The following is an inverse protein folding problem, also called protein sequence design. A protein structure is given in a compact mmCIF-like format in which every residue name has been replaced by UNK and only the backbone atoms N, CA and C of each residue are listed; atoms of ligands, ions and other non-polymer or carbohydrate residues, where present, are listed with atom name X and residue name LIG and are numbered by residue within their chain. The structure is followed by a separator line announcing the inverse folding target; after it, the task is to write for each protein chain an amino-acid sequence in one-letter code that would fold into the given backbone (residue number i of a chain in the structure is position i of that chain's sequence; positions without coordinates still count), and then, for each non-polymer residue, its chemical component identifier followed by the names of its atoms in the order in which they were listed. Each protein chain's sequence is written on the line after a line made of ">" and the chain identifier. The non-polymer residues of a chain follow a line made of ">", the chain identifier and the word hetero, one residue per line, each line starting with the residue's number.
data_IF_209713975051
#
_entry.id   IF_209713975051
#
_cell.length_a   1.000
_cell.length_b   1.000
_cell.length_c   1.000
_cell.angle_alpha   90.00
_cell.angle_beta   90.00
_cell.angle_gamma   90.00
#
_symmetry.space_group_name_H-M   'P 1'
#
loop_
_entity.id
_entity.type
_entity.pdbx_description
1 polymer ?
#
# COMPACT_ATOMS: atom_id res chain seq x y z
N UNK A 1 14.76 -12.39 1.14
CA UNK A 1 14.99 -12.39 2.37
C UNK A 1 14.71 -14.03 3.34
N UNK A 2 15.00 -14.13 3.92
CA UNK A 2 14.46 -15.68 4.29
C UNK A 2 13.38 -15.60 5.27
N UNK A 3 12.74 -16.67 5.22
CA UNK A 3 11.26 -16.91 6.20
C UNK A 3 11.33 -17.52 6.62
N UNK A 4 11.42 -17.02 8.16
CA UNK A 4 11.55 -18.24 8.82
C UNK A 4 10.48 -19.01 9.49
N UNK A 5 9.35 -18.44 9.58
CA UNK A 5 8.18 -19.09 9.51
C UNK A 5 6.91 -18.89 9.05
N UNK A 6 6.51 -17.43 9.22
CA UNK A 6 5.62 -16.20 9.14
C UNK A 6 5.73 -15.04 9.16
N UNK A 7 6.70 -14.99 8.30
CA UNK A 7 7.37 -13.49 8.42
C UNK A 7 7.05 -13.03 7.06
N UNK A 8 6.36 -13.78 6.30
CA UNK A 8 6.48 -12.87 4.57
C UNK A 8 5.95 -11.74 4.72
N UNK A 9 4.87 -11.50 5.38
CA UNK A 9 4.46 -10.26 5.28
C UNK A 9 5.69 -8.86 5.46
N UNK A 10 6.41 -8.73 6.64
CA UNK A 10 7.71 -8.27 7.03
C UNK A 10 9.05 -8.52 5.81
N UNK A 11 9.14 -9.54 5.33
CA UNK A 11 9.68 -9.79 4.36
C UNK A 11 9.22 -8.60 2.99
N UNK A 12 8.06 -8.71 2.11
CA UNK A 12 7.45 -7.85 1.44
C UNK A 12 7.62 -6.04 1.65
N UNK A 13 7.49 -5.75 2.44
CA UNK A 13 7.30 -4.43 3.32
C UNK A 13 8.84 -3.91 3.55
N UNK A 14 9.77 -4.66 4.06
CA UNK A 14 11.15 -4.31 3.94
C UNK A 14 11.31 -4.21 2.93
N UNK A 15 11.69 -5.23 1.86
CA UNK A 15 11.71 -5.34 0.33
C UNK A 15 11.05 -3.53 -0.39
N UNK A 16 9.95 -3.53 0.22
CA UNK A 16 9.19 -2.51 -0.59
C UNK A 16 10.01 -1.08 -0.26
N UNK A 17 10.54 -1.03 1.14
CA UNK A 17 10.81 0.43 1.89
C UNK A 17 12.84 0.64 1.49
N UNK A 18 13.56 -0.65 1.31
CA UNK A 18 14.21 -1.35 1.01
C UNK A 18 14.50 -0.60 -0.85
N UNK A 19 13.67 -0.76 -1.44
CA UNK A 19 13.75 -0.15 -2.71
C UNK A 19 13.27 1.25 -3.01
N UNK A 20 12.78 2.04 -1.80
CA UNK A 20 12.32 3.50 -2.20
C UNK A 20 13.43 4.37 -1.92
N UNK A 21 14.39 4.69 -2.86
CA UNK A 21 15.85 5.78 -2.99
C UNK A 21 15.77 6.37 -1.56
N UNK A 22 15.03 7.26 -1.39
CA UNK A 22 15.26 8.40 0.15
C UNK A 22 15.70 7.41 1.49
N UNK A 23 14.47 6.58 1.42
CA UNK A 23 14.68 5.53 2.88
C UNK A 23 15.65 4.52 2.76
N UNK A 24 16.09 3.88 1.45
CA UNK A 24 17.31 3.18 1.36
C UNK A 24 18.49 4.17 1.76
N UNK A 25 18.57 5.00 1.05
CA UNK A 25 19.94 6.16 0.97
C UNK A 25 20.19 6.53 2.42
N UNK A 26 18.89 7.21 3.15
CA UNK A 26 18.93 7.37 4.40
C UNK A 26 19.80 6.57 5.45
N UNK A 27 19.23 5.46 5.09
CA UNK A 27 19.68 3.88 6.13
C UNK A 27 21.17 3.63 5.68
N UNK A 28 21.56 3.31 4.11
CA UNK A 28 22.71 3.28 3.71
C UNK A 28 23.98 4.15 4.04
N UNK A 29 23.63 5.01 3.83
CA UNK A 29 24.49 6.51 3.90
C UNK A 29 24.93 6.99 5.49
N UNK A 30 23.65 6.82 6.62
CA UNK A 30 23.83 7.62 7.76
C UNK A 30 24.55 6.62 8.45
N UNK A 31 25.42 7.69 9.32
CA UNK A 31 26.51 7.15 10.47
C UNK A 31 25.22 7.63 11.70
N UNK A 32 24.78 6.41 12.24
CA UNK A 32 23.82 6.44 13.37
C UNK A 32 24.92 7.02 14.66
N UNK A 33 25.20 7.87 15.01
CA UNK A 33 25.61 8.00 16.84
C UNK A 33 24.94 6.61 17.72
N UNK A 34 26.23 6.40 17.81
CA UNK A 34 26.00 4.62 18.74
C UNK A 34 25.12 5.02 20.50
N UNK A 35 25.54 5.81 20.96
CA UNK A 35 25.07 6.40 22.11
C UNK A 35 23.43 7.32 21.80
N UNK A 36 22.65 6.39 22.22
CA UNK A 36 21.33 7.25 21.94
C UNK A 36 20.10 6.71 20.76
N UNK A 37 20.67 6.29 19.63
CA UNK A 37 20.22 5.82 18.54
C UNK A 37 19.21 4.23 19.35
N UNK A 38 17.47 4.83 18.81
CA UNK A 38 16.61 3.77 18.93
C UNK A 38 16.78 2.48 18.06
N UNK A 39 16.99 1.40 18.48
CA UNK A 39 17.17 -0.05 18.58
C UNK A 39 16.32 0.02 16.96
N UNK A 40 15.66 0.09 17.05
CA UNK A 40 14.43 -0.41 15.76
C UNK A 40 15.21 0.41 14.08
N UNK A 41 15.93 1.98 14.45
CA UNK A 41 16.35 2.30 13.53
C UNK A 41 18.01 1.40 12.97
N UNK A 42 18.42 1.32 13.87
CA UNK A 42 19.46 0.34 14.01
C UNK A 42 19.41 -1.09 13.22
N UNK A 43 18.50 -1.64 13.88
CA UNK A 43 18.71 -3.30 13.47
C UNK A 43 17.94 -2.93 12.02
N UNK A 44 17.06 -1.65 11.24
CA UNK A 44 16.46 -1.66 10.16
C UNK A 44 17.57 -1.33 9.09
N UNK A 45 18.66 -0.10 9.65
CA UNK A 45 19.86 0.34 9.00
C UNK A 45 20.89 -1.14 8.42
N UNK A 46 21.02 -1.68 9.73
CA UNK A 46 21.90 -3.00 9.48
C UNK A 46 21.30 -3.79 8.25
N UNK A 47 20.08 -4.13 8.33
CA UNK A 47 19.46 -4.88 7.61
C UNK A 47 19.26 -4.63 5.92
N UNK A 48 18.74 -3.11 5.52
CA UNK A 48 19.04 -2.61 4.70
C UNK A 48 21.03 -2.35 4.08
N UNK A 49 21.66 -2.63 4.48
CA UNK A 49 22.88 -2.83 4.49
C UNK A 49 23.60 -4.32 4.05
N UNK A 50 22.99 -5.20 4.81
CA UNK A 50 23.13 -6.50 4.73
C UNK A 50 22.52 -6.62 3.04
N UNK A 51 21.14 -6.17 2.54
CA UNK A 51 20.16 -6.62 1.58
C UNK A 51 21.30 -5.71 0.32
N UNK A 52 21.78 -4.54 0.69
CA UNK A 52 22.38 -3.93 -0.42
C UNK A 52 23.96 -4.12 -0.58
N UNK A 53 24.64 -5.24 0.30
CA UNK A 53 25.79 -5.59 -0.16
C UNK A 53 26.46 -6.66 -0.73
N UNK A 54 26.82 -5.98 -1.67
CA UNK A 54 27.11 -6.83 -3.09
C UNK A 54 28.62 -7.80 -2.79
N UNK A 55 29.10 -7.35 -1.88
CA UNK A 55 30.43 -8.08 -1.97
C UNK A 55 30.26 -9.43 -0.36
N UNK A 56 28.74 -9.43 -0.10
CA UNK A 56 28.83 -10.23 0.53
C UNK A 56 28.26 -11.63 0.31
N UNK A 57 29.61 -12.31 0.29
CA UNK A 57 29.66 -14.05 0.09
C UNK A 57 28.51 -14.60 0.23
N UNK A 58 27.35 -14.40 0.43
CA UNK A 58 25.95 -14.97 1.34
C UNK A 58 24.33 -15.08 0.52
N UNK A 59 23.89 -16.67 0.42
CA UNK A 59 23.04 -16.33 -0.47
C UNK A 59 21.51 -15.94 -0.23
N UNK A 60 21.73 -15.76 1.19
CA UNK A 60 20.63 -15.45 1.78
C UNK A 60 20.80 -13.78 2.84
N UNK A 61 19.76 -12.86 3.40
CA UNK A 61 19.58 -12.52 4.65
C UNK A 61 18.93 -12.57 5.21
N UNK A 62 18.77 -13.12 6.59
CA UNK A 62 17.86 -13.14 7.79
C UNK A 62 17.23 -11.80 8.35
N UNK A 63 16.03 -11.78 8.60
CA UNK A 63 15.46 -10.34 9.20
C UNK A 63 15.43 -10.64 10.70
N UNK A 64 16.11 -11.53 11.43
CA UNK A 64 15.47 -12.03 12.89
C UNK A 64 15.67 -10.88 13.77
N UNK A 65 16.99 -10.54 13.61
CA UNK A 65 17.39 -8.99 14.63
C UNK A 65 16.73 -8.61 14.69
N UNK A 66 16.06 -7.70 13.42
CA UNK A 66 15.07 -6.87 13.32
C UNK A 66 13.33 -7.15 13.61
N UNK A 67 12.91 -8.28 13.54
CA UNK A 67 11.95 -8.85 13.82
C UNK A 67 12.04 -9.46 15.39
N UNK A 68 12.67 -9.50 16.32
CA UNK A 68 13.18 -9.54 17.67
C UNK A 68 12.72 -8.01 18.06
N UNK A 69 12.94 -6.91 17.77
CA UNK A 69 13.05 -5.83 18.06
C UNK A 69 11.64 -5.19 17.72
N UNK A 70 11.23 -5.75 16.68
CA UNK A 70 9.70 -5.26 16.21
C UNK A 70 8.79 -6.01 17.39
N UNK A 71 9.10 -7.33 18.07
CA UNK A 71 8.32 -8.53 18.53
C UNK A 71 8.11 -7.49 20.22
N UNK A 72 9.30 -6.70 20.83
CA UNK A 72 9.13 -6.11 21.96
C UNK A 72 8.52 -4.84 21.72
N UNK A 73 8.66 -3.79 20.30
CA UNK A 73 8.20 -2.47 20.62
C UNK A 73 6.74 -3.04 20.31
N UNK A 74 6.00 -4.11 19.52
CA UNK A 74 5.14 -4.06 19.29
C UNK A 74 4.23 -4.83 20.17
N UNK A 75 4.84 -5.08 21.94
CA UNK A 75 4.06 -5.91 22.92
C UNK A 75 3.54 -7.53 22.00
N UNK A 76 4.62 -8.11 21.22
CA UNK A 76 3.98 -9.23 20.32
C UNK A 76 2.77 -9.17 19.50
N UNK A 77 2.65 -7.87 19.08
CA UNK A 77 1.55 -7.87 18.20
C UNK A 77 2.22 -8.46 16.59
N UNK A 78 3.28 -8.35 16.66
CA UNK A 78 4.28 -8.90 14.96
C UNK A 78 5.39 -9.85 15.51
N UNK A 79 4.86 -10.76 15.25
CA UNK A 79 5.89 -12.25 15.56
C UNK A 79 6.50 -13.02 14.66
N UNK A 80 7.70 -14.05 14.93
CA UNK A 80 7.89 -15.19 14.05
C UNK A 80 7.10 -16.15 13.62
N UNK A 81 5.89 -16.35 14.71
CA UNK A 81 4.53 -17.63 14.33
C UNK A 81 3.88 -17.43 13.96
N UNK A 82 3.31 -16.11 13.57
CA UNK A 82 2.13 -15.59 13.49
C UNK A 82 2.13 -14.51 11.96
N UNK A 83 1.37 -15.03 10.98
CA UNK A 83 1.23 -14.14 9.74
C UNK A 83 0.14 -13.21 10.17
N UNK A 84 0.83 -11.91 9.44
CA UNK A 84 0.13 -10.62 9.90
C UNK A 84 -0.03 -9.54 8.73
N UNK A 85 -0.95 -8.91 8.53
CA UNK A 85 -1.22 -7.62 7.49
C UNK A 85 -0.09 -6.89 7.13
N UNK A 86 0.54 -7.00 6.02
CA UNK A 86 1.55 -6.47 5.63
C UNK A 86 1.37 -4.93 5.51
N UNK A 87 0.18 -4.22 5.52
CA UNK A 87 -0.51 -2.88 5.70
C UNK A 87 -0.64 -2.42 7.30
N UNK A 88 -1.15 -3.22 7.62
CA UNK A 88 -1.18 -2.85 9.52
C UNK A 88 0.69 -3.30 9.86
N UNK A 89 1.09 -3.92 9.66
CA UNK A 89 2.48 -3.80 9.55
C UNK A 89 3.46 -2.91 9.49
N UNK A 90 3.32 -2.25 7.77
CA UNK A 90 3.65 -0.72 7.25
C UNK A 90 3.19 0.38 8.43
N UNK A 91 2.58 0.30 8.78
CA UNK A 91 1.45 1.40 9.33
C UNK A 91 2.44 1.71 10.25
N UNK A 92 2.23 0.80 11.62
CA UNK A 92 2.72 0.69 12.36
C UNK A 92 4.81 1.31 12.35
N UNK A 93 5.01 0.11 11.59
CA UNK A 93 6.53 0.45 11.18
C UNK A 93 6.80 1.85 11.09
N UNK A 94 6.14 2.41 9.45
CA UNK A 94 6.59 3.83 9.63
C UNK A 94 6.28 4.90 10.52
N UNK A 95 4.93 4.80 11.43
CA UNK A 95 5.03 5.83 12.61
C UNK A 95 5.92 5.47 13.88
N UNK A 96 6.38 3.99 14.22
CA UNK A 96 7.80 3.89 14.78
C UNK A 96 8.85 4.36 14.47
N UNK A 97 8.98 3.94 13.03
CA UNK A 97 10.28 4.89 12.24
C UNK A 97 10.36 6.22 12.65
N UNK A 98 9.37 6.99 12.08
CA UNK A 98 9.39 8.12 12.00
C UNK A 98 9.67 9.32 13.57
N UNK A 99 9.16 7.99 14.53
CA UNK A 99 9.33 8.59 15.92
C UNK A 99 10.75 8.02 16.54
N UNK A 100 11.37 7.21 16.24
CA UNK A 100 12.60 6.71 16.38
C UNK A 100 13.87 7.22 15.53
N UNK A 101 13.39 8.39 15.03
CA UNK A 101 14.30 9.38 14.00
C UNK A 101 14.00 10.95 14.48
N UNK A 102 13.91 11.04 15.93
CA UNK A 102 13.51 12.19 16.48
C UNK A 102 11.87 13.06 15.99
N UNK A 103 11.22 11.94 15.12
CA UNK A 103 9.93 12.91 14.23
C UNK A 103 9.46 13.39 15.46
N UNK A 104 8.07 14.44 14.95
CA UNK A 104 7.55 15.04 16.23
C UNK A 104 6.15 14.45 15.55
N UNK A 105 4.79 14.24 16.84
CA UNK A 105 3.51 13.97 16.55
C UNK A 105 2.92 15.26 16.71
N UNK A 106 3.34 16.25 16.56
CA UNK A 106 3.03 17.59 16.34
C UNK A 106 2.67 18.02 14.87
N UNK A 107 1.46 18.52 14.41
CA UNK A 107 1.31 19.17 13.25
C UNK A 107 2.77 19.76 13.02
N UNK A 108 3.60 19.96 11.65
CA UNK A 108 4.46 20.78 11.03
C UNK A 108 4.85 21.32 10.26
N UNK A 109 4.93 22.33 9.58
CA UNK A 109 4.96 22.75 8.20
C UNK A 109 6.33 22.70 7.03
N UNK A 110 7.22 21.93 8.44
CA UNK A 110 8.54 20.98 7.44
C UNK A 110 8.34 19.25 8.11
N UNK A 111 8.59 18.20 7.01
CA UNK A 111 9.05 17.02 7.46
C UNK A 111 10.01 17.13 8.69
N UNK A 112 10.02 16.65 9.97
CA UNK A 112 10.49 16.25 10.43
C UNK A 112 11.54 15.01 10.78
N UNK A 113 11.03 13.90 9.98
CA UNK A 113 12.04 13.09 9.69
C UNK A 113 11.60 12.80 8.07
N UNK A 114 13.04 11.36 7.84
CA UNK A 114 12.65 11.46 6.34
C UNK A 114 11.62 10.41 5.97
N UNK A 115 10.79 9.58 6.28
CA UNK A 115 9.42 9.26 6.32
C UNK A 115 8.35 10.13 5.96
N UNK A 116 8.46 10.66 6.92
CA UNK A 116 6.96 12.17 6.67
C UNK A 116 7.80 12.67 5.33
N UNK A 117 9.28 13.22 4.77
CA UNK A 117 9.30 13.74 3.48
C UNK A 117 9.31 13.19 3.09
N UNK A 118 9.30 11.53 2.62
CA UNK A 118 8.62 10.77 1.71
C UNK A 118 7.46 10.13 1.19
N UNK A 119 6.38 10.24 2.36
CA UNK A 119 5.22 9.36 2.41
C UNK A 119 4.16 10.69 2.90
N UNK A 120 4.06 11.43 3.53
CA UNK A 120 3.11 11.97 3.90
C UNK A 120 2.56 13.41 3.35
N UNK A 121 1.34 13.30 2.90
CA UNK A 121 0.59 14.06 2.30
C UNK A 121 -0.53 14.88 3.04
N UNK A 122 -1.40 15.39 2.58
CA UNK A 122 -2.50 15.78 3.41
C UNK A 122 -3.87 15.69 3.00
N UNK A 123 -4.68 15.42 2.92
CA UNK A 123 -6.46 15.04 2.70
C UNK A 123 -7.18 16.50 3.48
N UNK A 124 -7.80 16.68 2.60
CA UNK A 124 -9.07 17.45 3.12
C UNK A 124 -10.13 16.47 2.90
N UNK A 125 -11.41 16.49 4.44
CA UNK A 125 -12.25 16.10 4.44
C UNK A 125 -13.25 16.82 5.03
N UNK A 126 -14.44 17.05 3.99
CA UNK A 126 -15.10 17.43 4.20
C UNK A 126 -16.41 16.59 4.35
N UNK A 127 -17.23 17.05 5.29
CA UNK A 127 -18.79 16.14 5.86
C UNK A 127 -19.52 17.12 6.34
N UNK A 128 -20.74 16.83 5.98
CA UNK A 128 -22.18 17.17 5.71
C UNK A 128 -22.94 16.16 6.59
N UNK A 129 -23.73 17.25 7.43
CA UNK A 129 -24.96 15.88 8.33
C UNK A 129 -26.15 15.44 6.78
N UNK A 130 -26.63 14.87 7.19
CA UNK A 130 -28.11 14.31 6.38
C UNK A 130 -29.07 14.14 7.22
N UNK A 131 -30.14 14.62 7.34
CA UNK A 131 -31.48 14.61 8.58
C UNK A 131 -32.47 14.36 7.80
N UNK A 132 -32.74 12.97 8.22
CA UNK A 132 -34.00 12.35 7.45
C UNK A 132 -35.42 12.91 7.77
N UNK A 133 -36.36 13.14 7.04
CA UNK A 133 -37.83 13.99 7.64
C UNK A 133 -38.51 13.48 6.84
N UNK A 134 -39.59 12.88 7.79
CA UNK A 134 -40.72 12.11 7.27
C UNK A 134 -41.80 13.18 6.60
N UNK A 135 -41.91 12.97 5.60
CA UNK A 135 -42.87 13.99 4.83
C UNK A 135 -44.06 13.42 4.89
N UNK A 136 -45.05 14.62 5.61
CA UNK A 136 -46.17 14.48 5.95
C UNK A 136 -47.56 14.04 5.35
N UNK A 137 -47.17 14.59 4.04
CA UNK A 137 -48.05 14.16 2.64
C UNK A 137 -48.17 13.43 2.09
N UNK A 138 -47.27 12.28 2.12
CA UNK A 138 -46.49 11.56 1.27
C UNK A 138 -45.94 10.40 1.88
N UNK A 139 -46.34 10.21 3.00
CA UNK A 139 -45.29 9.13 4.48
C UNK A 139 -44.33 8.80 3.51
N UNK A 140 -43.28 9.45 3.07
CA UNK A 140 -41.84 9.02 1.93
C UNK A 140 -40.93 9.89 3.22
N UNK A 141 -39.35 9.20 3.26
CA UNK A 141 -38.30 9.91 3.91
C UNK A 141 -37.74 10.55 2.73
N UNK A 142 -37.30 11.99 3.39
CA UNK A 142 -37.29 12.97 2.22
C UNK A 142 -35.72 13.57 3.28
N UNK A 143 -34.84 13.45 2.57
CA UNK A 143 -33.58 13.31 3.06
C UNK A 143 -32.87 14.67 2.68
N UNK A 144 -32.37 15.22 3.61
CA UNK A 144 -32.48 17.09 3.18
C UNK A 144 -30.56 17.26 4.37
N UNK A 145 -29.73 17.59 3.39
CA UNK A 145 -28.74 18.07 3.42
C UNK A 145 -28.23 19.35 4.35
N UNK A 146 -27.13 19.24 5.39
CA UNK A 146 -27.23 20.47 6.42
C UNK A 146 -26.54 21.48 5.17
N UNK A 147 -26.93 22.95 5.61
CA UNK A 147 -26.10 23.49 4.74
C UNK A 147 -25.43 24.01 5.31
N UNK A 148 -24.27 23.25 6.45
CA UNK A 148 -23.11 23.32 7.26
C UNK A 148 -22.56 22.50 6.56
N UNK A 149 -21.11 22.64 6.14
CA UNK A 149 -19.98 21.85 5.75
C UNK A 149 -18.62 22.00 6.71
N UNK A 150 -18.46 20.60 7.46
CA UNK A 150 -17.45 20.89 8.50
C UNK A 150 -16.48 20.35 7.43
N UNK A 151 -15.30 21.38 7.26
CA UNK A 151 -13.71 20.83 6.62
C UNK A 151 -12.57 20.80 7.38
N UNK A 152 -12.14 19.68 7.36
CA UNK A 152 -10.95 19.36 8.67
C UNK A 152 -9.70 18.49 7.20
N UNK A 153 -8.77 19.50 7.29
CA UNK A 153 -7.26 18.47 7.43
C UNK A 153 -6.94 17.63 8.29
N UNK A 154 -6.09 16.43 7.47
CA UNK A 154 -6.20 15.54 8.24
C UNK A 154 -4.49 15.11 7.35
N UNK A 155 -3.18 14.58 8.15
CA UNK A 155 -2.44 14.17 7.38
C UNK A 155 -2.44 12.56 6.95
N UNK A 156 -2.21 11.90 5.61
CA UNK A 156 -2.01 10.61 5.19
C UNK A 156 -0.39 9.75 4.69
N UNK A 157 -0.32 8.78 5.41
CA UNK A 157 0.73 8.42 4.52
C UNK A 157 0.75 6.85 4.13
N UNK A 158 -0.96 6.23 4.15
CA UNK A 158 -0.86 5.44 3.27
C UNK A 158 -2.69 6.09 2.70
N UNK A 159 -3.01 5.86 1.70
CA UNK A 159 -4.16 6.54 0.78
C UNK A 159 -4.80 4.82 0.94
N UNK A 160 -6.39 4.50 0.88
CA UNK A 160 -7.56 3.32 0.97
C UNK A 160 -7.85 3.79 -0.43
N UNK A 161 -8.17 2.67 -0.87
CA UNK A 161 -9.04 2.50 -1.92
C UNK A 161 -9.90 1.18 -1.44
N UNK A 162 -11.09 1.73 -1.46
CA UNK A 162 -12.36 1.18 -1.87
C UNK A 162 -12.58 -0.17 -2.70
N UNK A 163 -12.56 -1.31 -2.81
CA UNK A 163 -13.01 -2.19 -3.94
C UNK A 163 -14.70 -2.25 -3.57
N UNK A 164 -15.37 -2.39 -4.80
CA UNK A 164 -16.78 -2.50 -5.39
C UNK A 164 -16.79 -3.88 -4.80
N UNK A 165 -18.17 -3.60 -4.21
CA UNK A 165 -18.40 -5.43 -3.80
C UNK A 165 -18.57 -5.92 -4.78
N UNK A 166 -18.21 -7.83 -4.60
CA UNK A 166 -18.28 -8.80 -5.33
C UNK A 166 -19.70 -8.69 -6.09
N UNK A 167 -20.09 -9.18 -7.27
CA UNK A 167 -20.90 -9.35 -7.70
C UNK A 167 -21.48 -10.75 -6.97
N UNK A 168 -23.04 -10.58 -6.52
CA UNK A 168 -23.84 -11.55 -5.95
C UNK A 168 -23.89 -13.03 -6.53
N UNK A 169 -24.35 -12.77 -7.81
CA UNK A 169 -24.89 -13.29 -8.67
C UNK A 169 -23.39 -14.10 -9.79
N UNK A 170 -23.21 -15.48 -9.50
CA UNK A 170 -22.36 -16.48 -10.51
C UNK A 170 -23.29 -16.24 -11.99
N UNK A 171 -23.07 -16.09 -12.86
CA UNK A 171 -23.56 -16.21 -14.30
C UNK A 171 -24.01 -17.64 -14.38
N UNK A 172 -25.43 -18.17 -14.61
CA UNK A 172 -25.68 -19.91 -14.91
C UNK A 172 -24.73 -20.52 -15.53
N UNK A 173 -23.76 -20.43 -16.38
CA UNK A 173 -22.64 -21.20 -16.96
C UNK A 173 -21.83 -21.40 -16.02
N UNK A 174 -21.37 -21.39 -14.98
CA UNK A 174 -20.24 -21.64 -13.59
C UNK A 174 -18.68 -21.04 -14.74
N UNK A 175 -18.84 -19.83 -15.45
CA UNK A 175 -17.10 -19.29 -15.38
C UNK A 175 -17.78 -18.40 -14.41
N UNK A 176 -16.09 -18.70 -13.92
CA UNK A 176 -15.53 -17.48 -12.75
C UNK A 176 -15.08 -16.61 -13.29
N UNK A 177 -16.08 -15.65 -13.98
CA UNK A 177 -15.12 -14.06 -14.44
C UNK A 177 -14.78 -13.22 -12.79
N UNK A 178 -13.41 -13.21 -12.91
CA UNK A 178 -12.71 -12.55 -12.11
C UNK A 178 -13.27 -11.22 -12.32
N UNK A 179 -13.69 -10.08 -11.42
CA UNK A 179 -14.04 -8.64 -11.49
C UNK A 179 -13.03 -8.05 -12.01
N UNK A 180 -13.02 -6.71 -12.71
CA UNK A 180 -11.63 -6.36 -12.48
C UNK A 180 -12.66 -4.39 -12.89
N UNK A 181 -11.41 -3.50 -12.02
CA UNK A 181 -11.92 -2.51 -11.89
C UNK A 181 -10.37 -1.36 -12.00
N UNK A 182 -10.36 -0.54 -13.07
CA UNK A 182 -9.67 0.46 -12.81
C UNK A 182 -9.40 1.50 -12.02
N UNK A 183 -7.94 1.60 -11.67
CA UNK A 183 -7.13 2.03 -10.68
C UNK A 183 -7.66 3.64 -10.64
N UNK A 184 -7.98 4.05 -11.61
CA UNK A 184 -8.76 5.34 -11.76
C UNK A 184 -10.20 5.61 -11.23
N UNK A 185 -10.59 4.60 -10.92
CA UNK A 185 -11.96 4.49 -10.59
C UNK A 185 -12.12 4.54 -9.04
N UNK A 186 -10.98 4.01 -8.74
CA UNK A 186 -10.97 3.60 -7.52
C UNK A 186 -10.26 5.49 -6.87
N UNK A 187 -9.51 5.84 -7.60
CA UNK A 187 -8.64 7.05 -7.09
C UNK A 187 -10.31 7.76 -7.06
N UNK A 188 -11.06 8.30 -7.67
CA UNK A 188 -12.06 8.91 -8.05
C UNK A 188 -13.26 9.17 -6.28
N UNK A 189 -12.50 8.42 -5.23
CA UNK A 189 -12.94 8.55 -4.07
C UNK A 189 -12.46 9.96 -3.72
N UNK A 190 -11.44 10.27 -3.92
CA UNK A 190 -10.28 11.49 -3.52
C UNK A 190 -10.43 12.91 -4.81
N UNK A 191 -11.37 13.02 -5.42
CA UNK A 191 -11.29 14.13 -6.18
C UNK A 191 -12.41 14.72 -6.03
N UNK A 192 -12.82 15.24 -4.62
CA UNK A 192 -13.78 16.33 -3.43
C UNK A 192 -15.37 16.12 -4.60
N UNK A 193 -15.28 15.91 -5.68
CA UNK A 193 -16.68 15.36 -5.92
C UNK A 193 -17.11 14.54 -5.56
N UNK A 194 -16.97 13.35 -5.59
CA UNK A 194 -17.77 11.48 -5.34
C UNK A 194 -17.86 11.74 -3.96
N UNK A 195 -18.71 11.89 -3.43
CA UNK A 195 -19.07 11.49 -1.87
C UNK A 195 -19.21 10.06 -1.37
N UNK A 196 -19.40 9.38 -0.09
CA UNK A 196 -19.52 8.65 0.20
C UNK A 196 -20.56 8.68 1.41
N UNK A 197 -20.99 7.53 1.47
CA UNK A 197 -22.06 8.06 2.16
C UNK A 197 -22.27 7.30 3.35
N UNK A 198 -22.53 7.79 4.51
CA UNK A 198 -22.69 7.32 5.96
C UNK A 198 -23.75 7.40 6.38
N UNK A 199 -23.90 6.74 7.32
CA UNK A 199 -25.13 6.82 8.24
C UNK A 199 -26.47 8.00 8.40
N UNK A 200 -25.16 9.30 8.52
CA UNK A 200 -25.87 10.39 9.29
C UNK A 200 -24.87 12.02 8.05
N UNK A 201 -23.91 10.65 7.74
CA UNK A 201 -22.76 12.02 7.12
C UNK A 201 -22.68 12.09 5.43
N UNK A 202 -22.89 12.15 4.63
CA UNK A 202 -22.30 12.67 3.56
C UNK A 202 -20.24 13.06 3.75
N UNK A 203 -19.45 12.31 3.53
CA UNK A 203 -17.87 12.17 3.32
C UNK A 203 -17.51 13.28 1.92
N UNK A 204 -17.08 13.50 1.89
CA UNK A 204 -15.92 14.02 0.30
C UNK A 204 -14.49 14.20 0.71
N UNK A 205 -13.46 13.63 -0.03
CA UNK A 205 -12.05 13.61 0.02
C UNK A 205 -11.46 14.21 -0.95
N UNK A 206 -10.58 14.89 -0.90
CA UNK A 206 -9.74 15.52 -1.67
C UNK A 206 -7.90 16.07 -1.18
N UNK A 207 -7.22 15.50 -2.35
CA UNK A 207 -5.91 15.40 -1.53
C UNK A 207 -5.41 17.04 -1.80
N UNK A 208 -4.59 17.09 -1.04
CA UNK A 208 -4.12 18.72 -0.87
C UNK A 208 -2.65 18.69 -1.56
N UNK A 209 -2.54 20.03 -1.81
CA UNK A 209 -0.27 20.46 -2.28
C UNK A 209 0.40 20.44 -0.97
N UNK A 210 1.30 19.82 -0.82
CA UNK A 210 2.28 19.38 -1.57
C UNK A 210 2.02 18.02 -1.47
N UNK A 211 1.84 17.17 -2.84
CA UNK A 211 1.52 15.41 -2.62
C UNK A 211 3.35 15.04 -2.27
N UNK A 212 3.29 13.84 -1.54
CA UNK A 212 4.25 13.27 -1.60
C UNK A 212 4.96 13.19 -2.60
N UNK A 213 6.73 12.72 -2.38
CA UNK A 213 7.32 12.02 -3.77
C UNK A 213 6.78 10.48 -3.68
N UNK A 214 6.29 9.69 -2.80
CA UNK A 214 5.81 8.72 -2.81
C UNK A 214 4.61 8.49 -2.42
N UNK A 215 3.51 7.88 -3.28
CA UNK A 215 2.51 6.93 -3.05
C UNK A 215 2.10 6.03 -2.52
N UNK A 216 1.79 5.75 -1.35
CA UNK A 216 1.60 4.05 -1.18
C UNK A 216 0.08 3.71 -0.92
N UNK A 217 -0.39 2.96 -1.49
CA UNK A 217 -1.95 2.83 -2.04
C UNK A 217 -2.53 1.71 -1.54
N UNK A 218 -3.06 1.17 -0.35
CA UNK A 218 -3.70 0.24 0.07
C UNK A 218 -5.43 0.05 -0.88
N UNK A 219 -5.23 -1.25 -1.01
CA UNK A 219 -6.28 -1.73 -1.34
C UNK A 219 -7.13 -2.62 -0.77
N UNK A 220 -8.50 -2.51 -0.20
CA UNK A 220 -9.10 -3.05 0.87
C UNK A 220 -9.68 -4.20 0.69
N UNK A 221 -9.19 -5.49 0.60
CA UNK A 221 -9.96 -6.45 0.17
C UNK A 221 -10.30 -7.73 0.90
N UNK A 222 -9.80 -7.14 2.49
CA UNK A 222 -10.61 -8.28 3.14
C UNK A 222 -11.30 -7.41 4.17
N UNK A 223 -12.46 -7.99 4.04
CA UNK A 223 -14.03 -7.68 4.99
C UNK A 223 -14.17 -8.81 6.32
N UNK A 224 -14.23 -7.74 7.54
CA UNK A 224 -14.21 -8.49 8.75
C UNK A 224 -16.06 -8.39 9.18
N UNK A 225 -16.81 -9.13 9.03
CA UNK A 225 -18.10 -9.25 9.32
C UNK A 225 -17.86 -9.87 10.40
N UNK A 226 -18.96 -10.07 11.62
CA UNK A 226 -18.97 -11.07 12.60
C UNK A 226 -18.71 -12.64 12.63
N UNK A 227 -19.03 -12.89 11.48
CA UNK A 227 -18.81 -14.60 11.47
C UNK A 227 -18.05 -14.35 10.20
N UNK A 228 -17.40 -13.72 9.29
CA UNK A 228 -16.59 -14.30 8.29
C UNK A 228 -15.53 -13.65 7.68
N UNK A 229 -14.47 -13.79 7.82
CA UNK A 229 -13.57 -12.92 6.76
C UNK A 229 -13.80 -13.01 5.43
N UNK A 230 -13.96 -12.35 4.66
CA UNK A 230 -14.36 -12.46 3.26
C UNK A 230 -13.18 -11.51 2.21
N UNK A 231 -12.80 -11.99 1.17
CA UNK A 231 -11.89 -11.74 0.44
C UNK A 231 -12.29 -11.60 -0.80
N UNK A 232 -12.12 -9.85 -1.51
CA UNK A 232 -12.43 -9.74 -2.74
C UNK A 232 -11.38 -9.64 -3.50
N UNK A 233 -11.85 -10.60 -4.49
CA UNK A 233 -10.82 -11.25 -5.72
C UNK A 233 -10.62 -10.26 -6.63
N UNK A 234 -11.36 -8.89 -6.92
CA UNK A 234 -11.42 -7.79 -8.07
C UNK A 234 -9.92 -7.33 -8.26
N UNK A 235 -9.57 -7.62 -9.65
CA UNK A 235 -8.37 -7.06 -10.05
C UNK A 235 -8.70 -5.50 -10.50
N UNK A 236 -7.28 -5.14 -9.88
CA UNK A 236 -7.28 -3.56 -9.74
C UNK A 236 -6.69 -3.39 -10.99
N UNK A 237 -6.87 -3.00 -12.25
CA UNK A 237 -6.17 -2.59 -13.65
C UNK A 237 -5.71 -1.13 -13.68
N UNK A 238 -4.60 -0.96 -14.50
CA UNK A 238 -4.17 0.38 -14.92
C UNK A 238 -3.34 0.47 -15.77
N UNK A 239 -3.53 1.25 -16.69
CA UNK A 239 -3.33 1.17 -17.95
C UNK A 239 -2.15 0.95 -18.53
N UNK A 240 -1.10 1.48 -17.47
CA UNK A 240 0.15 1.34 -17.31
C UNK A 240 1.07 1.82 -16.07
N UNK A 241 2.14 0.90 -15.97
CA UNK A 241 2.68 0.57 -14.68
C UNK A 241 3.39 2.54 -14.93
N UNK A 242 3.41 3.44 -15.77
CA UNK A 242 4.16 4.21 -15.70
C UNK A 242 2.86 5.32 -16.07
N UNK A 243 2.87 6.61 -15.66
CA UNK A 243 2.28 8.25 -15.73
C UNK A 243 0.46 7.88 -15.23
N UNK A 244 0.55 7.04 -13.94
CA UNK A 244 -0.70 7.37 -13.21
C UNK A 244 -0.80 9.10 -12.99
N UNK A 245 -1.89 9.62 -13.79
CA UNK A 245 -1.70 11.28 -13.56
C UNK A 245 -2.60 11.07 -11.97
N UNK A 246 -2.08 12.05 -11.45
CA UNK A 246 -2.94 12.62 -9.62
C UNK A 246 -3.90 13.84 -10.06
N UNK A 247 -3.49 14.47 -11.28
CA UNK A 247 -3.82 15.92 -11.08
C UNK A 247 -5.32 15.88 -11.04
N UNK A 248 -6.21 15.17 -10.92
CA UNK A 248 -7.65 15.16 -11.14
C UNK A 248 -8.06 15.11 -10.20
N UNK A 249 -7.36 14.57 -8.65
CA UNK A 249 -7.95 14.47 -7.31
C UNK A 249 -6.93 15.39 -6.53
N UNK A 250 -6.23 16.26 -6.72
CA UNK A 250 -5.48 17.18 -6.35
C UNK A 250 -6.11 18.39 -6.06
N UNK A 251 -6.33 19.33 -4.66
CA UNK A 251 -6.81 20.38 -5.24
C UNK A 251 -5.35 21.73 -6.04
N UNK A 252 -5.93 21.99 -6.75
CA UNK A 252 -5.38 22.84 -7.85
C UNK A 252 -4.47 24.03 -7.09
N UNK A 253 -3.48 24.17 -7.41
CA UNK A 253 -2.72 25.06 -6.23
C UNK A 253 -1.59 25.92 -7.06
N UNK A 254 -1.59 26.90 -8.09
CA UNK A 254 -0.86 27.41 -8.90
C UNK A 254 0.57 28.36 -8.14
N UNK A 255 1.07 28.65 -7.02
CA UNK A 255 2.39 28.51 -6.31
C UNK A 255 3.45 27.17 -6.02
N UNK A 256 2.50 26.17 -6.15
CA UNK A 256 3.28 24.83 -5.85
C UNK A 256 3.66 24.41 -6.88
N UNK A 257 2.56 23.74 -8.19
CA UNK A 257 2.28 23.13 -9.28
C UNK A 257 1.80 24.39 -10.16
N UNK A 258 2.60 23.95 -10.75
CA UNK A 258 1.84 25.11 -12.51
C UNK A 258 0.67 24.45 -12.66
N UNK A 259 -0.22 25.25 -13.55
CA UNK A 259 -1.79 24.73 -13.67
C UNK A 259 -1.66 24.52 -15.40
N UNK A 260 -2.46 23.32 -15.24
CA UNK A 260 -2.23 22.77 -16.59
C UNK A 260 -1.35 21.52 -17.00
N UNK A 261 -0.48 21.79 -15.74
CA UNK A 261 1.03 20.17 -15.55
C UNK A 261 0.74 18.76 -14.98
N UNK A 262 0.24 18.02 -15.49
CA UNK A 262 0.29 16.78 -15.04
C UNK A 262 0.94 16.49 -13.89
N UNK A 263 0.58 15.50 -12.74
CA UNK A 263 0.98 15.25 -11.42
C UNK A 263 1.69 13.62 -12.01
N UNK A 264 2.62 13.07 -12.79
CA UNK A 264 2.85 12.48 -13.29
C UNK A 264 3.36 10.94 -11.76
N UNK A 265 3.29 9.71 -11.38
CA UNK A 265 4.03 8.93 -10.71
C UNK A 265 4.28 7.99 -11.72
N UNK A 266 5.20 7.00 -11.30
CA UNK A 266 5.37 5.96 -11.87
C UNK A 266 5.48 4.68 -10.73
N UNK A 267 4.52 3.44 -10.84
CA UNK A 267 4.43 2.29 -10.12
C UNK A 267 6.02 1.92 -9.83
N UNK A 268 6.76 1.84 -8.74
CA UNK A 268 8.07 1.32 -8.21
C UNK A 268 7.63 -0.02 -7.24
N UNK A 269 6.62 -0.60 -6.77
CA UNK A 269 6.21 -1.67 -5.86
C UNK A 269 4.71 -1.91 -6.08
N UNK A 270 4.54 -3.42 -6.04
CA UNK A 270 3.58 -4.04 -5.96
C UNK A 270 3.31 -5.09 -4.97
N UNK A 271 2.92 -5.30 -3.94
CA UNK A 271 2.39 -6.41 -3.01
C UNK A 271 0.97 -7.09 -3.40
N UNK A 272 1.68 -8.57 -3.85
CA UNK A 272 0.22 -9.41 -4.24
C UNK A 272 -0.11 -10.03 -3.16
N UNK A 273 -0.95 -10.56 -3.13
CA UNK A 273 -1.38 -11.94 -2.89
C UNK A 273 -0.71 -12.91 -3.64
N UNK A 274 -0.12 -14.17 -2.77
CA UNK A 274 0.14 -15.28 -3.55
C UNK A 274 -1.23 -16.52 -4.08
N UNK A 275 -1.21 -16.22 -5.46
CA UNK A 275 -2.32 -17.31 -5.98
C UNK A 275 -1.82 -19.19 -6.06
N UNK A 276 -1.20 -18.94 -5.43
CA UNK A 276 -0.74 -20.68 -5.49
C UNK A 276 -0.71 -21.01 -3.60
N UNK A 277 -1.39 -20.57 -2.87
CA UNK A 277 -1.68 -21.11 -1.57
C UNK A 277 -3.35 -21.01 -1.83
N UNK A 278 -3.25 -22.45 -2.11
CA UNK A 278 -4.86 -23.21 -2.34
C UNK A 278 -5.45 -23.09 -0.85
N UNK A 279 -7.08 -22.90 -0.51
CA UNK A 279 -7.82 -22.51 0.43
C UNK A 279 -7.59 -23.99 1.26
N UNK A 280 -6.95 -24.62 2.08
CA UNK A 280 -7.35 -25.99 2.92
C UNK A 280 -8.71 -26.47 2.97
N UNK A 281 -9.27 -26.96 2.20
CA UNK A 281 -10.35 -27.31 2.14
C UNK A 281 -11.36 -27.75 0.92
N UNK A 282 -10.76 -26.86 -0.37
CA UNK A 282 -11.15 -27.48 -1.76
C UNK A 282 -10.87 -28.55 -2.43
N UNK A 283 -9.73 -29.58 -1.79
CA UNK A 283 -9.33 -31.02 -2.31
C UNK A 283 -10.07 -31.43 -1.39
N UNK A 284 -10.51 -31.30 -0.17
CA UNK A 284 -10.87 -32.43 0.77
C UNK A 284 -12.33 -33.09 0.78
N UNK A 285 -12.77 -31.71 -0.31
CA UNK A 285 -14.26 -32.01 -0.36
C UNK A 285 -14.46 -32.90 -1.41
N UNK A 286 -13.97 -33.05 -2.63
CA UNK A 286 -14.06 -33.89 -3.67
C UNK A 286 -13.83 -35.18 -3.48
N UNK A 287 -12.94 -35.81 -2.78
CA UNK A 287 -12.81 -37.00 -2.22
C UNK A 287 -13.46 -37.73 -1.57
N UNK A 288 -14.14 -37.13 -0.71
CA UNK A 288 -14.67 -37.66 0.82
C UNK A 288 -16.62 -38.25 -0.16
N UNK A 289 -16.73 -37.89 -1.45
CA UNK A 289 -18.03 -38.22 -1.44
C UNK A 289 -18.33 -39.82 -1.93
N UNK A 290 -18.08 -40.58 -0.61
CA UNK A 290 -18.54 -41.87 -0.88
C UNK A 290 -18.39 -42.59 0.50
N UNK A 291 -19.30 -42.80 1.33
CA UNK A 291 -19.70 -43.60 2.60
C UNK A 291 -19.37 -43.05 3.59
N UNK A 292 -20.27 -42.51 5.00
CA UNK A 292 -21.03 -42.92 6.13
C UNK A 292 -21.34 -42.63 6.73
N UNK A 293 -22.78 -42.72 6.90
CA UNK A 293 -23.85 -43.01 7.68
C UNK A 293 -23.12 -42.60 9.55
N UNK A 294 -23.75 -41.55 9.90
CA UNK A 294 -23.82 -41.70 11.71
C UNK A 294 -22.74 -41.30 12.29
N UNK A 295 -23.27 -40.03 12.75
CA UNK A 295 -22.40 -39.77 14.18
C UNK A 295 -23.11 -37.85 14.18
N UNK A 296 -23.08 -38.16 15.70
CA UNK A 296 -23.57 -36.28 15.99
C UNK A 296 -22.61 -35.11 16.15
N UNK A 297 -22.99 -34.01 15.63
CA UNK A 297 -22.05 -33.13 15.72
C UNK A 297 -21.41 -32.52 17.01
N UNK A 298 -20.08 -32.60 17.04
CA UNK A 298 -19.54 -32.17 18.38
C UNK A 298 -18.97 -30.54 17.25
N UNK A 299 -19.35 -30.05 18.55
CA UNK A 299 -19.67 -28.50 18.39
C UNK A 299 -17.48 -28.32 18.67
N UNK A 300 -16.93 -27.29 17.49
CA UNK A 300 -15.75 -26.91 17.85
C UNK A 300 -15.29 -26.83 16.33
N UNK A 301 -15.37 -26.80 15.37
CA UNK A 301 -15.04 -25.75 14.32
C UNK A 301 -14.20 -24.08 14.33
N UNK A 302 -13.33 -24.85 14.64
CA UNK A 302 -12.45 -23.11 14.69
C UNK A 302 -12.30 -23.18 13.06
N UNK A 303 -13.04 -21.53 12.55
CA UNK A 303 -12.62 -21.26 11.21
C UNK A 303 -11.59 -21.27 10.72
N UNK A 304 -10.92 -22.11 9.77
CA UNK A 304 -10.11 -22.22 9.18
C UNK A 304 -9.16 -21.36 8.51
N UNK A 305 -8.27 -20.50 9.37
CA UNK A 305 -7.65 -19.07 9.28
C UNK A 305 -7.38 -19.15 7.42
N UNK A 306 -7.48 -18.40 6.59
CA UNK A 306 -6.82 -18.87 5.36
C UNK A 306 -5.57 -18.46 4.80
N UNK A 307 -4.69 -19.68 5.02
CA UNK A 307 -3.40 -19.11 4.76
C UNK A 307 -2.78 -18.91 4.03
N UNK A 308 -2.58 -16.95 3.47
CA UNK A 308 -2.41 -15.97 2.85
C UNK A 308 -1.01 -16.31 2.90
N UNK A 309 -0.39 -16.02 1.78
CA UNK A 309 1.02 -15.85 1.49
C UNK A 309 1.16 -14.58 0.80
N UNK A 310 2.41 -13.49 0.56
CA UNK A 310 2.89 -12.33 0.03
C UNK A 310 4.12 -12.44 -0.80
N UNK A 311 4.08 -11.79 -1.60
CA UNK A 311 4.80 -11.85 -2.41
C UNK A 311 4.67 -10.37 -3.13
N UNK A 312 6.17 -9.88 -3.32
CA UNK A 312 6.10 -8.32 -3.84
C UNK A 312 6.95 -8.29 -5.34
N UNK A 313 6.48 -7.32 -6.30
CA UNK A 313 6.78 -6.89 -7.88
C UNK A 313 7.92 -6.01 -7.29
N UNK A 314 8.79 -5.75 -7.80
CA UNK A 314 9.54 -4.59 -7.58
C UNK A 314 10.12 -3.84 -9.09
N UNK A 315 10.22 -2.97 -8.88
CA UNK A 315 10.68 -2.26 -10.24
C UNK A 315 12.37 -2.36 -10.11
N UNK A 316 12.98 -2.89 -11.33
CA UNK A 316 14.60 -2.71 -11.45
C UNK A 316 15.18 -1.58 -12.21
N UNK A 317 15.22 -0.23 -11.52
CA UNK A 317 15.65 0.84 -12.06
C UNK A 317 16.69 0.51 -12.46
N UNK A 318 17.46 -0.07 -12.52
CA UNK A 318 19.08 -0.47 -12.51
C UNK A 318 19.48 -0.77 -14.09
N UNK A 319 18.65 -2.03 -13.96
CA UNK A 319 18.73 -2.96 -15.24
C UNK A 319 17.82 -2.38 -16.49
N UNK A 320 16.76 -1.48 -16.25
CA UNK A 320 16.37 -0.69 -17.01
C UNK A 320 17.01 0.58 -17.56
N UNK A 321 18.23 1.33 -16.56
CA UNK A 321 19.11 2.01 -17.11
C UNK A 321 20.33 1.47 -18.06
N UNK A 322 20.54 0.01 -17.71
CA UNK A 322 22.27 -0.52 -18.48
C UNK A 322 21.53 -0.86 -19.73
N UNK A 323 19.98 -1.50 -19.83
CA UNK A 323 19.29 -1.62 -21.41
C UNK A 323 19.41 -0.51 -22.35
N UNK A 324 18.82 0.58 -21.21
CA UNK A 324 18.59 1.74 -22.46
C UNK A 324 20.19 2.15 -22.47
N UNK A 325 21.06 1.81 -22.44
CA UNK A 325 22.55 1.89 -23.06
C UNK A 325 22.82 1.08 -23.91
N UNK A 326 22.94 -0.27 -23.64
CA UNK A 326 23.32 -1.22 -24.57
C UNK A 326 22.29 -1.23 -26.22
N UNK A 327 20.81 -0.83 -26.06
CA UNK A 327 20.42 -1.40 -27.28
C UNK A 327 19.78 -0.65 -27.78
N UNK A 328 19.98 0.72 -27.59
CA UNK A 328 19.08 2.13 -27.80
C UNK A 328 16.94 1.99 -27.64
N UNK A 329 16.64 0.79 -28.06
CA UNK A 329 15.38 0.93 -27.89
C UNK A 329 14.99 -0.19 -26.31
N UNK A 330 14.49 1.03 -25.45
CA UNK A 330 13.36 0.66 -24.72
C UNK A 330 12.39 -0.69 -24.56
N UNK A 331 13.72 -1.98 -24.28
CA UNK A 331 13.36 -2.72 -23.89
C UNK A 331 12.00 -2.43 -21.95
N UNK A 332 11.05 -2.53 -22.03
CA UNK A 332 10.06 -2.47 -21.03
C UNK A 332 10.99 -2.66 -19.87
N UNK A 333 10.41 -1.91 -18.78
CA UNK A 333 10.90 -1.77 -17.18
C UNK A 333 11.30 -3.51 -16.98
N UNK A 334 12.45 -3.41 -16.64
CA UNK A 334 12.42 -4.66 -16.15
C UNK A 334 12.13 -5.12 -14.69
N UNK A 335 11.38 -6.06 -13.96
CA UNK A 335 10.19 -6.05 -13.06
C UNK A 335 10.95 -7.32 -12.25
N UNK A 336 11.17 -7.29 -10.83
CA UNK A 336 11.66 -8.87 -10.04
C UNK A 336 10.34 -9.07 -9.36
N UNK A 337 9.67 -9.94 -9.66
CA UNK A 337 8.84 -10.88 -8.47
C UNK A 337 9.58 -11.92 -7.49
N UNK A 338 9.42 -11.28 -6.26
CA UNK A 338 10.27 -11.74 -4.66
C UNK A 338 9.37 -12.02 -3.92
N UNK A 339 9.33 -13.76 -3.66
CA UNK A 339 8.95 -14.27 -2.46
C UNK A 339 9.95 -14.89 -1.89
N UNK A 340 10.20 -14.87 -0.85
CA UNK A 340 11.22 -14.62 0.06
C UNK A 340 12.80 -14.69 -0.17
N UNK A 341 13.28 -15.86 -0.60
CA UNK A 341 14.11 -16.12 -1.54
C UNK A 341 14.32 -16.54 -2.81
N UNK A 342 13.34 -16.59 -3.11
CA UNK A 342 12.92 -16.88 -4.83
C UNK A 342 12.99 -15.36 -5.66
N UNK A 343 13.52 -15.09 -6.48
CA UNK A 343 13.92 -14.16 -7.42
C UNK A 343 13.46 -14.49 -9.02
N UNK A 344 12.47 -14.01 -9.36
CA UNK A 344 12.17 -14.11 -10.98
C UNK A 344 12.21 -13.07 -11.86
N UNK A 345 12.06 -13.24 -12.76
CA UNK A 345 11.37 -11.90 -13.66
C UNK A 345 9.95 -12.11 -13.88
N UNK A 346 9.67 -10.57 -13.84
CA UNK A 346 8.28 -10.40 -14.32
C UNK A 346 7.99 -9.37 -15.52
N UNK A 347 7.02 -9.73 -16.59
CA UNK A 347 7.11 -8.69 -17.46
C UNK A 347 6.09 -7.60 -16.78
N UNK A 348 5.78 -6.67 -17.35
CA UNK A 348 5.20 -5.35 -17.06
C UNK A 348 4.12 -5.33 -17.13
N UNK A 349 3.35 -6.26 -18.06
CA UNK A 349 2.16 -6.82 -18.64
C UNK A 349 1.51 -7.90 -17.88
N UNK A 350 1.87 -8.34 -17.14
CA UNK A 350 1.47 -9.20 -15.53
C UNK A 350 1.31 -8.43 -14.49
N UNK A 351 1.83 -7.51 -14.08
CA UNK A 351 2.00 -6.36 -12.77
C UNK A 351 0.48 -6.30 -12.79
N UNK A 352 -0.49 -5.99 -13.22
CA UNK A 352 -1.86 -5.83 -13.21
C UNK A 352 -3.00 -7.24 -12.89
N UNK A 353 -2.32 -8.49 -13.44
CA UNK A 353 -3.38 -9.61 -13.58
C UNK A 353 -3.57 -9.93 -12.56
N UNK A 354 -2.86 -9.87 -11.19
CA UNK A 354 -2.90 -10.28 -10.02
C UNK A 354 -3.87 -9.66 -9.19
N UNK A 355 -3.67 -9.69 -7.86
CA UNK A 355 -4.44 -8.93 -6.69
C UNK A 355 -3.59 -8.15 -6.31
N UNK A 356 -3.06 -6.99 -6.71
CA UNK A 356 -2.71 -6.19 -6.06
C UNK A 356 -3.41 -5.52 -4.70
N UNK A 357 -1.94 -5.81 -3.46
CA UNK A 357 -2.58 -4.98 -2.16
C UNK A 357 -2.24 -4.08 -1.89
N UNK A 358 -1.03 -3.73 -1.88
CA UNK A 358 -0.11 -2.43 -1.53
C UNK A 358 0.83 -2.23 -2.77
N UNK A 359 0.09 -1.17 -3.04
CA UNK A 359 1.20 -0.41 -4.29
C UNK A 359 1.63 0.99 -4.03
N UNK A 360 3.17 0.93 -4.58
CA UNK A 360 3.92 1.96 -4.60
C UNK A 360 4.01 2.78 -5.88
N UNK A 361 3.89 4.22 -5.68
CA UNK A 361 4.37 5.25 -6.92
C UNK A 361 5.29 5.86 -6.24
N UNK A 362 6.06 6.69 -7.23
CA UNK A 362 6.87 7.04 -7.24
C UNK A 362 6.60 8.36 -8.13
N UNK A 363 6.67 9.93 -7.44
CA UNK A 363 6.46 11.10 -8.53
C UNK A 363 7.51 11.32 -9.29
N UNK A 364 7.26 11.66 -10.91
CA UNK A 364 7.95 12.34 -11.59
C UNK A 364 8.81 13.46 -11.47
N UNK A 365 10.08 13.47 -11.59
CA UNK A 365 10.39 14.30 -11.38
C UNK A 365 10.25 15.81 -12.55
N UNK A 366 9.77 16.74 -12.74
CA UNK A 366 9.54 17.81 -13.76
C UNK A 366 11.52 18.08 -14.73
N UNK A 367 10.82 17.99 -15.97
CA UNK A 367 12.47 18.15 -15.91
C UNK A 367 12.40 19.96 -16.43
N UNK A 368 13.32 20.39 -15.90
CA UNK A 368 14.16 21.47 -15.53
C UNK A 368 13.41 22.48 -14.34
N UNK A 369 12.84 21.81 -13.02
CA UNK A 369 12.85 21.96 -11.69
C UNK A 369 13.95 22.64 -11.16
N UNK A 370 14.95 21.85 -11.50
CA UNK A 370 16.57 21.82 -10.73
C UNK A 370 17.14 22.79 -10.96
N UNK A 371 17.16 23.99 -11.68
CA UNK A 371 17.81 24.82 -12.32
C UNK A 371 17.72 26.94 -10.99
N UNK A 372 16.13 26.77 -10.21
CA UNK A 372 16.72 28.10 -9.78
C UNK A 372 17.03 28.16 -8.02
N UNK A 373 18.20 27.13 -8.21
CA UNK A 373 18.72 27.66 -6.80
C UNK A 373 19.90 28.44 -6.86
N UNK A 374 20.12 29.53 -6.78
CA UNK A 374 21.42 30.38 -6.89
C UNK A 374 21.48 31.44 -7.47
N UNK A 375 20.66 32.27 -7.47
CA UNK A 375 21.38 33.80 -7.62
C UNK A 375 21.05 34.22 -6.11
N UNK A 376 21.98 34.32 -5.33
CA UNK A 376 22.57 35.56 -4.47
C UNK A 376 22.88 36.89 -4.95
N UNK A 377 22.38 38.34 -4.91
CA UNK A 377 22.90 38.69 -5.36
C UNK A 377 24.00 39.01 -4.43
N UNK A 378 25.21 39.27 -5.11
CA UNK A 378 26.40 39.83 -4.31
C UNK A 378 26.08 41.27 -4.06
N UNK A 379 25.96 41.91 -2.17
CA UNK A 379 26.62 42.78 -1.81
C UNK A 379 27.24 42.61 -0.25
#
# INVERSE_FOLDING_TARGET
>A
MNNIKANDYLNVVVQVLAHVPPIRNFFLLQQFPVPGTPQLALRFSTLVRKLWNTKAFRSHVSPHELLQEIALRSSKRFTLTHQSDPVEFLSWFLNNMHLSLGGSKKPSSKPTSVIQAAFQGHLRIESQAITAHSDTQNARLVFTESGTINSQVTPFLILTLDLPPTPLFQSSNRESIIPQVPLTNLLNKYNGITASEKRDHRVRHRLLHPLPPYLLFHVKRFSKNKFVSERNPTIVTFPSPRSLDMSPYVEPNPDIWPVGEPILYDLVANVILDPSVAVPGAEDAAEKGVNAAGGAPSTGAGAGSEKVSWLVQLHDKAVSAENKREHGESRGPEWLEIQDLLVKRAESETLFTREGYLMVWERRKIPGASKKKGKNPAR
#
